data_IF_063014681512
#
_entry.id   IF_063014681512
#
_cell.length_a   1.000
_cell.length_b   1.000
_cell.length_c   1.000
_cell.angle_alpha   90.00
_cell.angle_beta   90.00
_cell.angle_gamma   90.00
#
_symmetry.space_group_name_H-M   'P 1'
#
loop_
_entity.id
_entity.type
_entity.pdbx_description
1 polymer ?
#
# COMPACT_ATOMS: atom_id res chain seq x y z
N UNK A 1 -34.84 36.69 9.27
CA UNK A 1 -35.72 36.22 8.73
C UNK A 1 -35.24 34.65 9.21
N UNK A 2 -35.81 33.88 10.02
CA UNK A 2 -35.54 32.42 10.88
C UNK A 2 -35.71 31.45 10.13
N UNK A 3 -34.76 30.93 8.97
CA UNK A 3 -34.80 29.56 8.74
C UNK A 3 -34.76 28.01 9.48
N UNK A 4 -36.58 28.18 9.38
CA UNK A 4 -37.01 26.31 10.22
C UNK A 4 -36.66 25.74 9.89
N UNK A 5 -35.46 25.13 9.92
CA UNK A 5 -35.36 23.43 9.65
C UNK A 5 -36.02 22.49 10.58
N UNK A 6 -36.68 22.04 9.66
CA UNK A 6 -37.80 20.98 10.15
C UNK A 6 -37.63 19.57 10.16
N UNK A 7 -36.23 19.19 8.98
CA UNK A 7 -36.55 17.96 8.74
C UNK A 7 -34.68 17.89 8.85
N UNK A 8 -34.51 16.94 10.01
CA UNK A 8 -33.31 16.36 10.54
C UNK A 8 -32.70 15.18 9.81
N UNK A 9 -33.73 14.35 8.81
CA UNK A 9 -33.14 13.28 7.95
C UNK A 9 -33.06 13.67 6.63
N UNK A 10 -33.42 14.68 6.38
CA UNK A 10 -32.65 15.55 4.95
C UNK A 10 -31.24 15.54 5.07
N UNK A 11 -30.66 16.12 6.24
CA UNK A 11 -29.43 16.44 6.64
C UNK A 11 -28.50 14.80 6.62
N UNK A 12 -29.37 14.05 7.59
CA UNK A 12 -28.68 12.99 7.45
C UNK A 12 -28.28 11.64 5.85
N UNK A 13 -29.54 12.38 5.12
CA UNK A 13 -28.69 11.66 3.58
C UNK A 13 -27.67 12.71 2.88
N UNK A 14 -27.63 13.27 3.13
CA UNK A 14 -27.31 14.45 2.45
C UNK A 14 -25.29 14.07 2.86
N UNK A 15 -25.38 13.95 4.32
CA UNK A 15 -23.89 13.64 5.13
C UNK A 15 -23.49 11.78 4.38
N UNK A 16 -24.66 11.00 3.97
CA UNK A 16 -24.30 9.65 3.82
C UNK A 16 -23.86 9.88 1.65
N UNK A 17 -24.11 10.80 1.74
CA UNK A 17 -23.37 10.64 -0.20
C UNK A 17 -22.49 11.67 -0.31
N UNK A 18 -21.67 11.89 0.57
CA UNK A 18 -20.36 12.88 0.22
C UNK A 18 -19.21 11.41 0.82
N UNK A 19 -19.46 10.36 1.40
CA UNK A 19 -18.26 9.66 1.93
C UNK A 19 -17.69 8.80 1.07
N UNK A 20 -18.58 8.10 -0.25
CA UNK A 20 -18.24 7.60 -1.37
C UNK A 20 -16.87 7.98 -2.03
N UNK A 21 -16.57 8.93 -2.00
CA UNK A 21 -15.23 9.23 -3.56
C UNK A 21 -14.14 9.62 -3.22
N UNK A 22 -13.69 8.60 -2.15
CA UNK A 22 -12.08 9.43 -1.64
C UNK A 22 -10.96 8.27 -2.27
N UNK A 23 -11.80 6.75 -2.47
CA UNK A 23 -11.10 5.43 -2.57
C UNK A 23 -10.16 5.11 -3.47
N UNK A 24 -10.83 5.34 -4.44
CA UNK A 24 -10.33 4.85 -6.40
C UNK A 24 -9.30 5.57 -6.41
N UNK A 25 -8.61 7.14 -6.14
CA UNK A 25 -7.28 7.77 -6.26
C UNK A 25 -6.65 7.26 -5.29
N UNK A 26 -6.47 6.37 -4.38
CA UNK A 26 -5.45 6.16 -4.17
C UNK A 26 -5.43 4.32 -4.13
N UNK A 27 -6.07 3.41 -4.65
CA UNK A 27 -5.81 2.70 -5.10
C UNK A 27 -5.01 2.30 -6.32
N UNK A 28 -5.52 3.38 -7.15
CA UNK A 28 -4.43 3.92 -8.58
C UNK A 28 -3.42 4.20 -8.28
N UNK A 29 -3.09 4.92 -7.09
CA UNK A 29 -1.96 5.29 -6.76
C UNK A 29 -0.88 4.25 -6.35
N UNK A 30 -1.39 3.24 -5.75
CA UNK A 30 -0.86 2.28 -5.27
C UNK A 30 -0.62 1.08 -6.30
N UNK A 31 -1.17 0.81 -7.09
CA UNK A 31 -0.98 0.18 -8.34
C UNK A 31 0.28 0.34 -9.07
N UNK A 32 0.94 -0.86 -9.57
CA UNK A 32 2.21 -0.95 -10.21
C UNK A 32 3.54 -1.32 -9.65
N UNK A 33 4.64 -1.01 -10.03
CA UNK A 33 6.08 -1.94 -9.42
C UNK A 33 6.47 -0.73 -8.90
N UNK A 34 6.89 -0.89 -7.39
CA UNK A 34 7.82 -0.23 -6.30
C UNK A 34 9.26 -1.26 -6.29
N UNK A 35 10.57 -0.12 -6.01
CA UNK A 35 11.81 -0.66 -6.10
C UNK A 35 11.65 -0.48 -4.64
N UNK A 36 11.89 -1.26 -3.33
CA UNK A 36 12.66 -0.96 -1.79
C UNK A 36 14.24 -0.11 -1.83
N UNK A 37 13.93 0.06 -0.56
CA UNK A 37 14.67 1.34 -1.00
C UNK A 37 15.74 0.84 0.69
N UNK A 38 17.25 -0.21 0.14
CA UNK A 38 17.18 -0.74 1.70
C UNK A 38 18.38 0.35 2.22
N UNK A 39 17.39 1.07 3.39
CA UNK A 39 18.11 2.46 4.45
C UNK A 39 19.03 1.44 5.17
N UNK A 40 19.27 -0.13 5.53
CA UNK A 40 19.96 -1.05 6.19
C UNK A 40 21.04 -1.29 5.75
N UNK A 41 21.06 -1.44 4.17
CA UNK A 41 22.24 -1.79 3.93
C UNK A 41 22.35 -1.45 1.97
N UNK A 42 22.80 -0.11 2.66
CA UNK A 42 23.08 0.94 1.12
C UNK A 42 23.80 -0.06 -0.32
N UNK A 43 24.58 -0.94 0.40
CA UNK A 43 25.76 -1.50 -0.81
C UNK A 43 24.94 -3.00 -0.96
N UNK A 44 23.59 -3.26 -0.92
CA UNK A 44 23.25 -4.63 -0.95
C UNK A 44 23.14 -5.08 -2.51
N UNK A 45 23.81 -5.68 -3.11
CA UNK A 45 23.70 -6.30 -4.33
C UNK A 45 22.62 -7.45 -4.94
N UNK A 46 21.73 -6.95 -4.07
CA UNK A 46 20.08 -7.18 -4.47
C UNK A 46 19.19 -6.74 -4.04
N UNK A 47 18.52 -6.26 -5.20
CA UNK A 47 17.10 -5.42 -5.33
C UNK A 47 15.92 -5.88 -5.40
N UNK A 48 14.97 -5.55 -4.37
CA UNK A 48 13.74 -6.21 -4.52
C UNK A 48 12.42 -5.13 -4.80
N UNK A 49 11.23 -5.80 -5.37
CA UNK A 49 10.49 -4.67 -6.08
C UNK A 49 9.23 -5.74 -5.57
N UNK A 50 8.34 -4.76 -5.50
CA UNK A 50 6.88 -5.23 -4.89
C UNK A 50 6.00 -4.35 -5.75
N UNK A 51 5.29 -5.50 -6.39
CA UNK A 51 4.35 -5.42 -7.68
C UNK A 51 3.00 -5.39 -7.08
N UNK A 52 2.12 -4.42 -6.85
CA UNK A 52 1.06 -4.36 -6.85
C UNK A 52 -0.09 -4.26 -8.07
N UNK A 53 -0.66 -5.32 -8.45
CA UNK A 53 -1.43 -5.54 -10.17
C UNK A 53 -2.52 -6.25 -10.36
N UNK A 54 -3.67 -5.65 -10.73
CA UNK A 54 -4.86 -6.24 -10.74
C UNK A 54 -5.42 -7.13 -9.24
N UNK A 55 -5.28 -6.69 -8.09
CA UNK A 55 -5.26 -7.75 -6.64
C UNK A 55 -4.40 -8.40 -6.55
N UNK A 56 -3.32 -8.98 -7.08
CA UNK A 56 -1.99 -9.28 -7.48
C UNK A 56 -0.93 -9.13 -6.52
N UNK A 57 -0.41 -9.48 -6.02
CA UNK A 57 0.83 -9.12 -5.02
C UNK A 57 2.08 -10.11 -5.82
N UNK A 58 3.12 -9.33 -5.91
CA UNK A 58 4.60 -10.15 -6.13
C UNK A 58 5.62 -9.67 -5.73
N UNK A 59 6.55 -10.35 -5.21
CA UNK A 59 7.94 -9.67 -4.63
C UNK A 59 8.72 -10.35 -5.61
N UNK A 60 9.65 -9.73 -6.65
CA UNK A 60 10.60 -9.83 -7.33
C UNK A 60 12.04 -9.53 -6.96
N UNK A 61 13.26 -10.31 -7.25
CA UNK A 61 14.21 -10.19 -6.66
C UNK A 61 15.26 -10.10 -7.75
N UNK A 62 16.23 -9.56 -7.84
CA UNK A 62 17.75 -9.30 -8.78
C UNK A 62 18.62 -9.19 -8.12
N UNK A 63 19.85 -9.33 -8.86
CA UNK A 63 21.43 -8.94 -8.50
C UNK A 63 21.44 -7.67 -9.37
N UNK A 64 21.75 -6.43 -8.27
CA UNK A 64 21.79 -5.02 -8.98
C UNK A 64 22.94 -5.32 -10.82
N UNK A 65 23.93 -6.25 -10.55
CA UNK A 65 24.92 -6.42 -11.41
C UNK A 65 24.38 -6.82 -12.70
N UNK A 66 22.96 -7.40 -12.80
CA UNK A 66 22.21 -8.18 -13.70
C UNK A 66 20.56 -8.01 -13.63
N UNK A 67 20.15 -6.92 -13.77
CA UNK A 67 18.54 -6.97 -13.40
C UNK A 67 17.66 -7.58 -14.58
N UNK A 68 18.03 -7.75 -15.69
CA UNK A 68 17.27 -8.90 -16.22
C UNK A 68 17.12 -10.55 -15.60
N UNK A 69 17.93 -10.29 -14.58
CA UNK A 69 17.85 -11.98 -14.26
C UNK A 69 17.06 -12.26 -12.89
N UNK A 70 15.73 -11.53 -12.99
CA UNK A 70 15.22 -11.66 -12.12
C UNK A 70 14.69 -12.90 -11.52
N UNK A 71 13.95 -13.37 -10.12
CA UNK A 71 13.40 -14.09 -9.79
C UNK A 71 11.79 -14.00 -8.76
N UNK A 72 10.89 -14.78 -8.90
CA UNK A 72 9.94 -14.53 -8.37
C UNK A 72 9.95 -15.17 -6.71
N UNK A 73 10.20 -14.07 -6.12
CA UNK A 73 10.75 -14.32 -4.19
C UNK A 73 9.47 -14.80 -3.21
N UNK A 74 8.25 -13.82 -3.74
CA UNK A 74 7.18 -14.22 -2.88
C UNK A 74 5.71 -13.84 -3.95
N UNK A 75 4.63 -14.23 -3.47
CA UNK A 75 3.32 -13.94 -4.25
C UNK A 75 2.21 -14.29 -3.70
N UNK A 76 1.20 -13.51 -4.26
CA UNK A 76 0.18 -13.29 -3.34
C UNK A 76 -0.93 -12.24 -3.38
N UNK A 77 -1.91 -12.28 -3.00
CA UNK A 77 -2.98 -11.04 -3.22
C UNK A 77 -2.94 -9.97 -2.33
N UNK A 78 -3.35 -8.68 -2.54
CA UNK A 78 -3.23 -7.22 -1.70
C UNK A 78 -4.78 -6.82 -2.12
N UNK A 79 -5.19 -6.01 -1.31
CA UNK A 79 -6.36 -4.57 -1.08
C UNK A 79 -5.98 -3.78 -0.27
N UNK A 80 -6.25 -2.78 -0.31
CA UNK A 80 -6.08 -1.33 0.25
C UNK A 80 -7.59 -0.96 1.13
N UNK A 81 -7.19 -0.78 2.11
CA UNK A 81 -8.48 -0.61 3.27
C UNK A 81 -8.10 0.98 4.03
N UNK A 82 -9.38 1.38 3.98
CA UNK A 82 -9.67 2.75 4.88
C UNK A 82 -10.12 2.83 6.27
N UNK A 83 -9.43 2.53 7.44
CA UNK A 83 -10.13 2.73 8.84
C UNK A 83 -10.40 4.45 8.94
N UNK A 84 -10.61 4.38 10.41
CA UNK A 84 -10.38 5.88 10.93
C UNK A 84 -8.88 6.23 11.32
N UNK A 85 -8.66 5.05 11.77
CA UNK A 85 -6.84 5.85 12.02
C UNK A 85 -6.05 5.50 11.01
N UNK A 86 -6.46 5.14 9.71
CA UNK A 86 -5.23 4.97 8.78
C UNK A 86 -5.55 4.55 7.47
N UNK A 87 -5.34 4.49 6.70
CA UNK A 87 -4.57 3.51 5.41
C UNK A 87 -3.66 2.38 5.35
N UNK A 88 -4.34 1.06 5.08
CA UNK A 88 -3.84 0.21 4.93
C UNK A 88 -3.53 -0.71 3.74
N UNK A 89 -2.39 -1.20 3.78
CA UNK A 89 -2.14 -2.57 2.69
C UNK A 89 -2.43 -3.81 3.41
N UNK A 90 -3.45 -4.78 3.08
CA UNK A 90 -3.61 -6.28 3.58
C UNK A 90 -3.13 -6.95 2.37
N UNK A 91 -2.12 -7.97 2.38
CA UNK A 91 -1.42 -8.80 1.76
C UNK A 91 -1.81 -10.46 2.43
N UNK A 92 -2.01 -11.31 1.68
CA UNK A 92 -2.46 -12.43 2.31
C UNK A 92 -1.91 -13.60 0.75
N UNK A 93 -1.88 -14.62 1.28
CA UNK A 93 -1.67 -15.92 0.07
C UNK A 93 0.13 -16.03 0.07
N UNK A 94 0.93 -14.89 0.40
CA UNK A 94 2.15 -15.62 0.44
C UNK A 94 2.96 -16.84 1.10
N UNK A 95 3.78 -17.12 0.84
CA UNK A 95 4.70 -18.31 1.84
C UNK A 95 5.24 -17.91 3.41
N UNK A 96 5.47 -16.58 3.29
CA UNK A 96 6.19 -16.16 4.34
C UNK A 96 5.06 -15.43 5.20
N UNK A 97 5.05 -15.73 6.44
CA UNK A 97 3.92 -15.05 7.32
C UNK A 97 4.46 -13.54 7.93
N UNK A 98 5.31 -13.37 7.53
CA UNK A 98 5.60 -11.93 8.19
C UNK A 98 5.20 -10.54 6.93
N UNK A 99 4.84 -11.12 5.82
CA UNK A 99 3.99 -10.78 5.13
C UNK A 99 2.41 -10.82 4.81
N UNK A 100 2.10 -11.67 5.14
CA UNK A 100 0.93 -12.08 5.54
C UNK A 100 -0.11 -11.22 6.31
N UNK A 101 -0.19 -10.04 6.42
CA UNK A 101 -0.56 -9.19 7.55
C UNK A 101 -0.66 -7.76 6.93
N UNK A 102 -1.70 -6.81 7.74
CA UNK A 102 -1.84 -5.58 7.61
C UNK A 102 -0.59 -4.84 7.74
N UNK A 103 -0.12 -4.15 6.62
CA UNK A 103 0.83 -2.86 6.42
C UNK A 103 0.05 -1.43 6.92
N UNK A 104 0.48 -0.81 7.68
CA UNK A 104 0.10 0.43 7.78
C UNK A 104 0.89 1.64 6.81
N UNK A 105 0.04 2.45 5.65
CA UNK A 105 -0.05 3.17 5.11
C UNK A 105 0.70 4.44 5.51
N UNK A 106 2.24 4.96 5.72
CA UNK A 106 2.12 5.86 6.29
C UNK A 106 2.48 7.17 5.17
N UNK A 107 2.95 6.72 4.24
CA UNK A 107 3.01 7.86 3.01
C UNK A 107 2.43 7.16 1.83
N UNK A 108 1.39 7.26 1.18
CA UNK A 108 1.74 7.51 -0.86
C UNK A 108 1.33 8.26 -1.81
N UNK A 109 2.31 8.62 -2.19
CA UNK A 109 2.39 9.62 -3.30
C UNK A 109 2.24 8.92 -5.29
N UNK A 110 2.64 9.62 -6.07
CA UNK A 110 2.96 8.72 -7.21
C UNK A 110 4.57 8.12 -7.49
N UNK A 111 5.46 8.38 -6.70
CA UNK A 111 6.54 8.51 -6.83
C UNK A 111 7.39 7.75 -5.86
N UNK A 112 6.67 7.66 -4.47
CA UNK A 112 7.23 6.99 -3.00
C UNK A 112 5.92 6.45 -1.98
N UNK A 113 6.34 5.05 -2.00
CA UNK A 113 5.73 4.53 -0.71
C UNK A 113 6.53 4.53 0.49
N UNK A 114 5.91 4.81 1.43
CA UNK A 114 6.04 4.03 3.21
C UNK A 114 5.32 3.37 4.06
N UNK A 115 5.92 1.99 4.14
CA UNK A 115 4.61 1.22 5.00
C UNK A 115 5.27 1.24 6.21
N UNK A 116 4.89 0.33 7.32
CA UNK A 116 5.18 -0.01 8.46
C UNK A 116 4.53 -1.72 8.47
N UNK A 117 4.56 -2.10 9.61
CA UNK A 117 4.37 -3.28 10.00
C UNK A 117 4.63 -3.95 11.38
N UNK A 118 4.20 -3.86 12.88
CA UNK A 118 4.11 -4.30 14.10
C UNK A 118 3.94 -5.62 13.73
N UNK A 119 5.91 -6.26 14.21
CA UNK A 119 6.36 -7.24 14.29
C UNK A 119 6.62 -7.82 15.60
N UNK A 120 6.52 -9.35 16.08
CA UNK A 120 7.00 -9.40 17.13
C UNK A 120 8.51 -8.96 17.38
N UNK A 121 8.67 -7.80 18.57
CA UNK A 121 9.98 -7.78 18.78
C UNK A 121 10.05 -6.24 18.02
N UNK A 122 9.76 -5.51 17.40
CA UNK A 122 9.66 -4.39 16.43
C UNK A 122 8.90 -3.80 16.07
N UNK A 123 9.32 -2.80 14.94
CA UNK A 123 8.49 -2.50 13.90
C UNK A 123 9.18 -2.52 12.37
N UNK A 124 8.94 -3.32 11.73
CA UNK A 124 9.12 -3.20 10.55
C UNK A 124 8.79 -1.83 9.58
N UNK A 125 9.63 -1.07 9.22
CA UNK A 125 9.63 -0.20 8.25
C UNK A 125 9.93 -0.29 6.46
N UNK A 126 9.49 -0.45 5.53
CA UNK A 126 9.73 -0.43 4.45
C UNK A 126 9.49 0.81 3.34
N UNK A 127 10.74 1.54 3.05
CA UNK A 127 10.54 2.84 2.08
C UNK A 127 10.58 2.18 0.72
N UNK A 128 9.91 2.62 -0.09
CA UNK A 128 9.88 2.48 -1.70
C UNK A 128 10.12 3.67 -2.99
N UNK A 129 10.01 3.75 -4.20
CA UNK A 129 10.32 4.44 -5.25
C UNK A 129 9.67 3.32 -6.28
N UNK A 130 8.51 4.49 -7.05
CA UNK A 130 7.86 4.21 -8.38
C UNK A 130 8.89 3.66 -8.93
N UNK A 131 8.55 2.61 -10.04
CA UNK A 131 9.09 2.20 -10.98
C UNK A 131 8.23 2.78 -11.93
N UNK A 132 8.48 3.57 -13.10
CA UNK A 132 8.12 4.51 -14.18
C UNK A 132 7.32 3.03 -14.93
N UNK A 133 6.06 3.32 -15.02
CA UNK A 133 4.92 2.37 -15.60
C UNK A 133 5.57 2.62 -17.05
#
# INVERSE_FOLDING_TARGET
>A
MKISIKNPIFFLFALLILIGGCTEKYEERLEGKWEWVDVVDINSTIAEEWHFIDFNFTIIRYERSNPENTWIYEQGTFFLDWGVFGTYINIDGTSIDSYNTEWDVIKLSNDELVISNDVDGGIMYKEFIKLSN
#
